data_IF_627658660599
#
_entry.id   IF_627658660599
#
_cell.length_a   1.000
_cell.length_b   1.000
_cell.length_c   1.000
_cell.angle_alpha   90.00
_cell.angle_beta   90.00
_cell.angle_gamma   90.00
#
_symmetry.space_group_name_H-M   'P 1'
#
loop_
_entity.id
_entity.type
_entity.pdbx_description
1 polymer ?
#
# COMPACT_ATOMS: atom_id res chain seq x y z
N UNK A 1 -59.08 17.84 22.55
CA UNK A 1 -58.48 16.74 22.99
C UNK A 1 -58.06 15.52 22.08
N UNK A 2 -59.14 15.38 21.48
CA UNK A 2 -59.02 14.12 19.82
C UNK A 2 -57.91 14.56 18.54
N UNK A 3 -58.39 15.95 18.35
CA UNK A 3 -56.80 16.30 17.10
C UNK A 3 -55.96 16.14 17.63
N UNK A 4 -55.17 16.21 18.90
CA UNK A 4 -54.24 16.54 19.45
C UNK A 4 -53.55 14.48 19.53
N UNK A 5 -54.07 13.56 20.10
CA UNK A 5 -54.50 11.98 19.81
C UNK A 5 -53.92 11.99 18.65
N UNK A 6 -54.77 12.06 17.80
CA UNK A 6 -54.67 11.98 16.04
C UNK A 6 -53.03 12.23 15.71
N UNK A 7 -53.13 13.28 16.04
CA UNK A 7 -51.21 13.66 15.09
C UNK A 7 -50.24 12.65 16.15
N UNK A 8 -50.35 12.53 17.33
CA UNK A 8 -49.51 12.26 18.10
C UNK A 8 -49.56 10.37 17.45
N UNK A 9 -51.07 9.74 17.16
CA UNK A 9 -50.83 8.12 16.85
C UNK A 9 -50.12 8.72 15.57
N UNK A 10 -50.37 9.38 14.65
CA UNK A 10 -50.16 9.37 13.49
C UNK A 10 -48.15 9.40 13.05
N UNK A 11 -47.57 10.20 13.88
CA UNK A 11 -46.34 10.15 14.23
C UNK A 11 -45.82 9.08 14.31
N UNK A 12 -46.31 8.38 15.36
CA UNK A 12 -45.88 6.93 16.03
C UNK A 12 -45.65 5.92 14.91
N UNK A 13 -46.73 6.06 13.83
CA UNK A 13 -47.17 4.93 13.05
C UNK A 13 -46.05 5.26 12.34
N UNK A 14 -45.55 7.01 11.67
CA UNK A 14 -44.37 6.69 10.45
C UNK A 14 -43.68 6.83 11.10
N UNK A 15 -43.05 7.04 12.34
CA UNK A 15 -41.68 6.44 12.80
C UNK A 15 -41.27 4.81 13.20
N UNK A 16 -42.73 3.64 13.22
CA UNK A 16 -42.78 2.37 13.37
C UNK A 16 -42.48 1.94 11.88
N UNK A 17 -42.91 2.82 10.91
CA UNK A 17 -42.37 2.27 9.52
C UNK A 17 -41.55 2.99 8.73
N UNK A 18 -40.44 4.08 9.69
CA UNK A 18 -39.46 3.86 9.06
C UNK A 18 -38.22 3.00 9.79
N UNK A 19 -38.30 2.71 10.49
CA UNK A 19 -37.94 1.68 11.83
C UNK A 19 -37.97 0.54 10.79
N UNK A 20 -39.35 -0.28 10.70
CA UNK A 20 -39.44 -1.53 9.40
C UNK A 20 -38.48 -1.43 8.63
N UNK A 21 -38.65 -0.44 7.81
CA UNK A 21 -38.06 -0.33 6.69
C UNK A 21 -37.04 -0.42 6.28
N UNK A 22 -36.01 0.15 7.52
CA UNK A 22 -34.43 0.38 7.68
C UNK A 22 -33.47 -0.67 7.48
N UNK A 23 -34.21 -2.28 7.74
CA UNK A 23 -33.58 -3.65 7.79
C UNK A 23 -33.15 -3.84 6.36
N UNK A 24 -34.39 -3.42 5.14
CA UNK A 24 -34.50 -3.96 3.67
C UNK A 24 -33.39 -3.48 2.80
N UNK A 25 -32.50 -2.52 3.66
CA UNK A 25 -31.46 -1.61 3.11
C UNK A 25 -30.41 -2.37 2.97
N UNK A 26 -30.27 -2.70 4.08
CA UNK A 26 -28.80 -3.80 4.09
C UNK A 26 -28.59 -5.05 3.46
N UNK A 27 -29.44 -5.55 3.02
CA UNK A 27 -29.21 -6.51 1.60
C UNK A 27 -28.31 -6.35 0.68
N UNK A 28 -27.90 -4.95 0.23
CA UNK A 28 -27.18 -4.66 -1.24
C UNK A 28 -26.49 -4.28 -0.50
N UNK A 29 -25.38 -4.37 0.01
CA UNK A 29 -23.84 -4.93 0.35
C UNK A 29 -23.03 -5.17 -0.57
N UNK A 30 -22.94 -4.41 -1.85
CA UNK A 30 -21.52 -5.13 -2.46
C UNK A 30 -20.16 -5.72 -2.08
N UNK A 31 -19.61 -6.55 -1.70
CA UNK A 31 -18.65 -6.92 -1.11
C UNK A 31 -17.42 -5.96 -1.24
N UNK A 32 -16.84 -5.53 -0.08
CA UNK A 32 -15.71 -4.61 0.17
C UNK A 32 -14.65 -5.14 -1.20
N UNK A 33 -14.10 -4.22 -1.57
CA UNK A 33 -12.93 -4.75 -2.53
C UNK A 33 -12.23 -5.38 -1.86
N UNK A 34 -11.36 -6.28 -2.23
CA UNK A 34 -10.12 -6.99 -1.75
C UNK A 34 -8.93 -6.15 -1.12
N UNK A 35 -8.78 -6.48 -0.11
CA UNK A 35 -7.78 -5.45 0.82
C UNK A 35 -6.43 -5.84 -0.39
N UNK A 36 -5.88 -4.36 -0.31
CA UNK A 36 -4.63 -4.19 -1.16
C UNK A 36 -3.56 -3.59 0.18
N UNK A 37 -2.77 -4.45 0.36
CA UNK A 37 -1.69 -4.31 1.23
C UNK A 37 -0.97 -3.58 0.60
N UNK A 38 0.35 -2.43 1.72
CA UNK A 38 1.62 -1.68 0.70
C UNK A 38 2.81 -2.96 1.46
N UNK A 39 3.24 -3.14 0.49
CA UNK A 39 4.40 -4.12 0.28
C UNK A 39 5.93 -3.22 -0.09
N UNK A 40 6.96 -2.35 1.00
CA UNK A 40 7.69 -1.97 1.16
C UNK A 40 9.06 -2.25 0.48
N UNK A 41 9.53 -1.85 -0.57
CA UNK A 41 11.41 -2.34 -1.27
C UNK A 41 12.15 -1.54 -1.51
N UNK A 42 13.06 -1.08 -0.70
CA UNK A 42 14.64 -0.85 -1.11
C UNK A 42 14.86 -0.98 -2.10
N UNK A 43 15.66 0.19 -3.14
CA UNK A 43 16.53 -0.39 -4.33
C UNK A 43 17.77 0.43 -4.14
N UNK A 44 18.66 -0.35 -3.99
CA UNK A 44 20.27 0.22 -4.13
C UNK A 44 21.07 0.12 -5.70
N UNK A 45 21.03 1.44 -6.27
CA UNK A 45 21.27 0.92 -7.34
C UNK A 45 22.40 2.05 -7.96
N UNK A 46 24.08 1.58 -8.44
CA UNK A 46 24.92 2.88 -9.05
C UNK A 46 24.37 3.53 -10.39
N UNK A 47 24.08 4.66 -9.78
CA UNK A 47 23.59 5.66 -11.04
C UNK A 47 24.72 6.02 -12.25
N UNK A 48 25.96 5.78 -11.73
CA UNK A 48 27.45 6.12 -12.38
C UNK A 48 27.72 5.38 -14.08
N UNK A 49 26.79 3.56 -13.71
CA UNK A 49 26.97 2.64 -14.68
C UNK A 49 25.58 2.98 -15.52
N UNK A 50 25.39 2.93 -16.45
CA UNK A 50 24.30 2.74 -17.33
C UNK A 50 23.35 1.84 -16.96
N UNK A 51 23.43 0.38 -16.85
CA UNK A 51 22.49 -0.16 -16.67
C UNK A 51 22.11 0.15 -15.23
N UNK A 52 22.67 0.85 -14.80
CA UNK A 52 22.11 0.99 -12.85
C UNK A 52 20.63 2.07 -13.21
N UNK A 53 21.00 3.03 -14.16
CA UNK A 53 19.95 3.82 -14.28
C UNK A 53 18.94 3.63 -15.15
N UNK A 54 19.59 2.30 -16.42
CA UNK A 54 18.44 1.70 -17.06
C UNK A 54 17.68 0.96 -15.90
N UNK A 55 18.02 0.02 -15.01
CA UNK A 55 17.19 -0.19 -14.26
C UNK A 55 15.89 0.29 -13.40
N UNK A 56 16.86 1.90 -12.94
CA UNK A 56 15.76 2.51 -12.11
C UNK A 56 14.46 2.80 -12.71
N UNK A 57 14.97 2.98 -14.18
CA UNK A 57 13.97 3.88 -15.33
C UNK A 57 12.79 2.83 -15.13
N UNK A 58 13.03 1.37 -15.37
CA UNK A 58 12.67 0.22 -15.67
C UNK A 58 11.42 -0.27 -14.30
N UNK A 59 12.00 0.05 -13.01
CA UNK A 59 11.10 -0.26 -12.05
C UNK A 59 10.41 1.06 -12.33
N UNK A 60 10.26 2.68 -11.80
CA UNK A 60 9.83 3.14 -12.24
C UNK A 60 8.56 3.62 -13.26
N UNK A 61 8.73 2.86 -14.29
CA UNK A 61 7.92 2.51 -15.04
C UNK A 61 6.71 1.36 -14.61
N UNK A 62 7.35 0.16 -14.78
CA UNK A 62 6.28 -0.81 -14.28
C UNK A 62 5.94 -1.04 -13.22
N UNK A 63 6.50 -0.74 -11.89
CA UNK A 63 5.70 -0.40 -10.41
C UNK A 63 4.37 0.28 -10.72
N UNK A 64 4.03 1.44 -11.52
CA UNK A 64 3.03 1.78 -11.19
C UNK A 64 1.71 1.17 -12.11
N UNK A 65 2.44 0.55 -13.14
CA UNK A 65 1.47 -0.33 -14.15
C UNK A 65 0.61 -1.82 -12.97
N UNK A 66 1.60 -2.13 -12.49
CA UNK A 66 1.61 -3.25 -11.44
C UNK A 66 0.75 -2.85 -10.45
N UNK A 67 0.99 -1.48 -10.29
CA UNK A 67 -0.22 -1.45 -9.02
C UNK A 67 -1.74 -0.78 -9.38
N UNK A 68 -1.72 0.07 -10.22
CA UNK A 68 -2.74 0.00 -11.25
C UNK A 68 -3.34 -1.24 -11.44
N UNK A 69 -3.08 -2.47 -12.23
CA UNK A 69 -3.38 -3.20 -12.13
C UNK A 69 -3.47 -4.10 -10.82
N UNK A 70 -3.60 -3.71 -9.68
CA UNK A 70 -4.70 -4.03 -8.46
C UNK A 70 -2.92 -4.92 -7.62
N UNK A 71 -1.89 -4.50 -8.18
CA UNK A 71 -0.90 -4.83 -7.29
C UNK A 71 0.00 -6.49 -7.45
N UNK A 72 0.97 -6.74 -6.53
CA UNK A 72 1.06 -8.27 -7.04
C UNK A 72 0.34 -8.83 -6.21
N UNK A 73 0.09 -10.61 -6.76
CA UNK A 73 -0.10 -11.34 -6.10
C UNK A 73 0.97 -12.14 -5.27
N UNK A 74 0.57 -12.12 -3.77
CA UNK A 74 1.68 -13.31 -2.98
C UNK A 74 0.56 -14.02 -1.86
N UNK A 75 0.56 -15.37 -1.88
CA UNK A 75 0.20 -16.41 -1.63
C UNK A 75 -1.32 -15.98 -1.66
N UNK A 76 -1.63 -15.27 -2.77
CA UNK A 76 -3.34 -15.40 -2.67
C UNK A 76 -3.63 -13.77 -2.07
N UNK A 77 -2.73 -13.25 -1.18
CA UNK A 77 -2.55 -11.55 -0.73
C UNK A 77 -2.08 -10.54 -2.15
N UNK A 78 -3.50 -9.84 -2.11
CA UNK A 78 -2.57 -8.56 -2.60
C UNK A 78 -1.56 -7.77 -2.30
N UNK A 79 -0.53 -7.00 -2.76
CA UNK A 79 0.10 -6.05 -2.37
C UNK A 79 0.72 -4.84 -3.55
N UNK A 80 0.33 -3.47 -3.13
CA UNK A 80 0.97 -2.26 -3.80
C UNK A 80 2.40 -2.50 -3.04
N UNK A 81 3.01 -2.17 -4.57
CA UNK A 81 4.79 -1.77 -4.60
C UNK A 81 4.88 -0.34 -3.97
N UNK A 82 5.76 -0.21 -2.88
CA UNK A 82 6.04 1.19 -2.15
C UNK A 82 7.97 1.30 -2.85
N UNK A 83 8.01 1.82 -3.53
CA UNK A 83 9.89 1.60 -4.11
C UNK A 83 10.28 2.61 -3.58
N UNK A 84 11.59 2.25 -2.68
CA UNK A 84 12.00 3.52 -2.22
C UNK A 84 13.48 3.49 -2.98
N UNK A 85 14.19 4.58 -3.64
CA UNK A 85 15.43 4.65 -3.96
C UNK A 85 16.27 4.95 -3.42
N UNK A 86 17.72 4.45 -3.16
CA UNK A 86 18.85 5.35 -3.51
C UNK A 86 20.28 4.67 -4.34
N UNK A 87 21.13 5.77 -4.36
CA UNK A 87 22.19 5.34 -5.27
C UNK A 87 23.23 5.19 -4.26
N UNK A 88 23.88 4.39 -5.11
CA UNK A 88 25.22 4.05 -4.20
C UNK A 88 26.62 4.39 -4.60
N UNK A 89 26.44 5.20 -5.75
CA UNK A 89 27.48 5.63 -6.25
C UNK A 89 28.82 4.83 -5.76
N UNK A 90 29.02 3.52 -6.41
CA UNK A 90 29.33 2.69 -6.79
C UNK A 90 30.43 2.82 -5.01
N UNK A 91 30.22 3.55 -4.06
CA UNK A 91 30.80 3.94 -3.08
C UNK A 91 30.96 2.93 -1.82
N UNK A 92 31.60 2.11 -1.21
CA UNK A 92 30.99 1.50 0.08
C UNK A 92 30.35 1.90 1.22
N UNK A 93 31.38 2.41 1.74
CA UNK A 93 30.81 3.53 3.01
C UNK A 93 29.26 4.13 2.30
N UNK A 94 29.13 5.05 1.66
CA UNK A 94 27.84 5.39 0.60
C UNK A 94 26.43 4.64 1.08
N UNK A 95 26.93 3.67 0.21
CA UNK A 95 25.97 1.96 0.07
C UNK A 95 25.56 1.76 1.39
N UNK A 96 26.76 1.49 2.10
CA UNK A 96 26.23 1.26 3.65
C UNK A 96 25.37 2.01 4.00
N UNK A 97 25.31 3.33 4.19
CA UNK A 97 24.77 4.43 4.95
C UNK A 97 23.47 4.42 4.43
N UNK A 98 22.90 4.20 3.07
CA UNK A 98 21.97 4.10 2.31
C UNK A 98 21.03 3.02 2.55
N UNK A 99 21.45 1.54 2.92
CA UNK A 99 21.18 0.73 3.51
C UNK A 99 20.61 0.72 4.56
N UNK A 100 21.51 1.03 5.88
CA UNK A 100 21.44 1.76 6.77
C UNK A 100 19.94 2.60 6.71
N UNK A 101 19.92 3.67 6.26
CA UNK A 101 18.60 4.58 5.88
C UNK A 101 17.25 3.51 6.04
N UNK A 102 17.45 2.82 4.81
CA UNK A 102 16.20 1.89 3.69
C UNK A 102 15.97 0.75 5.22
N UNK A 103 16.68 0.59 5.73
CA UNK A 103 16.78 -0.40 7.46
C UNK A 103 15.82 0.67 8.10
N UNK A 104 16.59 1.15 8.90
CA UNK A 104 16.29 1.44 10.14
C UNK A 104 15.18 2.94 9.70
N UNK A 105 15.24 3.38 9.04
CA UNK A 105 14.40 5.29 8.80
C UNK A 105 13.62 4.78 7.72
N UNK A 106 13.18 3.73 6.68
CA UNK A 106 12.21 3.78 5.49
C UNK A 106 11.61 2.26 6.29
N UNK A 107 12.49 1.37 6.99
CA UNK A 107 11.68 0.25 7.46
C UNK A 107 11.32 -0.66 6.23
N UNK A 108 11.91 -0.78 5.67
CA UNK A 108 11.77 -2.12 4.40
C UNK A 108 12.23 -3.19 4.52
N UNK A 109 11.50 -4.46 4.39
CA UNK A 109 12.01 -5.95 4.35
C UNK A 109 12.68 -6.56 3.56
N UNK A 110 12.95 -6.23 1.77
CA UNK A 110 13.39 -6.17 1.19
C UNK A 110 13.75 -5.19 0.24
N UNK A 111 15.29 -5.29 -0.30
CA UNK A 111 16.82 -4.87 -0.89
C UNK A 111 16.79 -5.48 -1.85
N UNK A 112 16.57 -4.32 -2.92
CA UNK A 112 17.42 -4.80 -4.46
C UNK A 112 18.58 -4.46 -4.65
N UNK A 113 19.68 -5.28 -4.38
CA UNK A 113 21.08 -4.47 -4.64
C UNK A 113 21.82 -4.33 -5.69
N UNK A 114 22.83 -3.73 -5.44
CA UNK A 114 23.61 -3.79 -6.78
C UNK A 114 25.15 -4.65 -6.43
N UNK A 115 25.91 -4.13 -7.10
CA UNK A 115 27.78 -4.54 -7.30
C UNK A 115 28.61 -4.60 -5.53
N UNK A 116 27.53 -3.32 -4.97
CA UNK A 116 28.06 -2.59 -3.48
C UNK A 116 28.18 -3.85 -2.51
N UNK A 117 26.74 -4.50 -2.35
CA UNK A 117 26.23 -5.58 -2.14
C UNK A 117 27.06 -6.56 -0.33
N UNK A 118 28.32 -6.82 -1.02
CA UNK A 118 29.31 -7.02 0.19
C UNK A 118 29.79 -6.10 1.18
N UNK A 119 29.74 -4.77 1.16
CA UNK A 119 29.90 -3.78 1.89
C UNK A 119 28.94 -3.59 2.98
N UNK A 120 27.79 -4.23 2.58
CA UNK A 120 26.38 -3.73 3.75
C UNK A 120 25.45 -5.28 3.88
N UNK A 121 25.79 -6.26 3.18
CA UNK A 121 25.31 -7.45 3.65
C UNK A 121 25.32 -7.56 5.12
N UNK A 122 26.21 -7.46 5.79
CA UNK A 122 26.60 -8.33 6.76
C UNK A 122 25.50 -7.32 8.22
N UNK A 123 25.01 -5.89 7.88
CA UNK A 123 24.07 -5.30 8.48
C UNK A 123 22.19 -5.64 8.09
N UNK A 124 22.55 -6.82 6.87
CA UNK A 124 20.93 -7.24 6.41
C UNK A 124 20.59 -8.41 7.46
N UNK A 125 21.73 -9.24 7.58
CA UNK A 125 21.68 -10.49 8.69
C UNK A 125 21.54 -10.83 10.33
#
# INVERSE_FOLDING_TARGET
>A
MKRKKLWVLSGTILIAVILAVMPIMAGCAEPAPPEVKTLKIGCLMNFEFPLGVDCVNELEALVPVFNEKGGLVIDGERYNIDLIIYDSKFDPPTARAAVERLIYQDKVKFILGDETTDSWLPITE
#
